data_IF_423357795390
#
_entry.id   IF_423357795390
#
_cell.length_a   1.000
_cell.length_b   1.000
_cell.length_c   1.000
_cell.angle_alpha   90.00
_cell.angle_beta   90.00
_cell.angle_gamma   90.00
#
_symmetry.space_group_name_H-M   'P 1'
#
loop_
_entity.id
_entity.type
_entity.pdbx_description
1 polymer ?
#
# COMPACT_ATOMS: atom_id res chain seq x y z
N UNK A 1 -8.98 -16.41 -6.59
CA UNK A 1 -8.53 -14.92 -6.69
C UNK A 1 -9.63 -14.31 -6.74
N UNK A 2 -10.11 -13.23 -5.85
CA UNK A 2 -11.33 -12.52 -5.80
C UNK A 2 -10.90 -11.99 -7.17
N UNK A 3 -12.29 -11.43 -7.85
CA UNK A 3 -12.59 -10.48 -9.24
C UNK A 3 -11.85 -9.53 -8.87
N UNK A 4 -11.70 -8.43 -7.99
CA UNK A 4 -11.52 -7.48 -7.49
C UNK A 4 -9.65 -7.57 -8.29
N UNK A 5 -8.72 -8.13 -8.37
CA UNK A 5 -7.80 -8.66 -8.43
C UNK A 5 -7.45 -8.72 -10.01
N UNK A 6 -8.40 -9.13 -10.78
CA UNK A 6 -8.37 -9.30 -12.49
C UNK A 6 -9.04 -7.89 -12.84
N UNK A 7 -9.76 -7.37 -12.26
CA UNK A 7 -10.43 -6.20 -12.67
C UNK A 7 -9.95 -5.18 -13.12
N UNK A 8 -9.89 -4.35 -14.22
CA UNK A 8 -9.71 -3.04 -14.37
C UNK A 8 -10.40 -1.90 -14.05
N UNK A 9 -10.08 -0.98 -13.93
CA UNK A 9 -10.84 0.57 -13.28
C UNK A 9 -10.85 1.53 -14.10
N UNK A 10 -11.61 2.58 -14.65
CA UNK A 10 -11.68 3.01 -15.50
C UNK A 10 -11.11 4.60 -14.85
N UNK A 11 -10.70 5.57 -15.12
CA UNK A 11 -10.24 6.96 -14.39
C UNK A 11 -11.16 7.18 -13.28
N UNK A 12 -12.66 7.54 -13.73
CA UNK A 12 -13.83 7.84 -13.34
C UNK A 12 -14.16 7.05 -11.79
N UNK A 13 -14.12 5.37 -12.14
CA UNK A 13 -14.27 4.01 -10.96
C UNK A 13 -12.88 4.72 -9.85
N UNK A 14 -11.94 5.16 -10.72
CA UNK A 14 -10.40 5.34 -9.30
C UNK A 14 -10.83 6.61 -8.65
N UNK A 15 -11.35 7.48 -9.48
CA UNK A 15 -11.79 8.89 -8.42
C UNK A 15 -12.85 9.09 -7.49
N UNK A 16 -13.99 8.19 -7.80
CA UNK A 16 -15.06 8.14 -6.95
C UNK A 16 -14.01 6.75 -5.64
N UNK A 17 -13.51 5.99 -5.97
CA UNK A 17 -13.15 5.04 -4.82
C UNK A 17 -11.78 5.85 -4.25
N UNK A 18 -11.55 6.76 -4.55
CA UNK A 18 -10.91 7.39 -3.87
C UNK A 18 -11.37 9.01 -3.49
N UNK A 19 -12.19 9.55 -3.59
CA UNK A 19 -12.96 10.77 -2.92
C UNK A 19 -11.78 12.13 -4.02
N UNK A 20 -11.44 11.83 -4.84
CA UNK A 20 -10.84 13.06 -5.33
C UNK A 20 -11.56 13.06 -6.87
N UNK A 21 -10.78 14.34 -7.45
CA UNK A 21 -11.47 14.60 -9.14
C UNK A 21 -10.56 13.82 -10.18
N UNK A 22 -11.07 13.19 -11.13
CA UNK A 22 -10.76 12.22 -12.04
C UNK A 22 -9.53 13.25 -12.78
N UNK A 23 -9.76 14.61 -12.17
CA UNK A 23 -8.33 15.26 -13.14
C UNK A 23 -6.98 14.86 -12.32
N UNK A 24 -7.52 14.64 -11.54
CA UNK A 24 -5.78 14.90 -10.17
C UNK A 24 -5.58 13.33 -10.97
N UNK A 25 -6.70 12.05 -10.88
CA UNK A 25 -5.75 10.42 -11.21
C UNK A 25 -5.16 11.04 -12.98
N UNK A 26 -5.81 11.71 -13.48
CA UNK A 26 -5.26 11.69 -14.91
C UNK A 26 -3.91 12.36 -14.93
N UNK A 27 -3.89 13.44 -14.20
CA UNK A 27 -2.89 14.36 -13.82
C UNK A 27 -1.33 12.89 -13.39
N UNK A 28 -1.63 12.31 -12.25
CA UNK A 28 -0.86 11.81 -11.68
C UNK A 28 -0.41 10.98 -12.64
N UNK A 29 -1.11 10.17 -13.65
CA UNK A 29 -1.35 9.20 -15.02
C UNK A 29 -0.58 9.57 -16.17
N UNK A 30 -0.88 10.96 -16.18
CA UNK A 30 0.49 11.87 -17.65
C UNK A 30 1.70 12.22 -16.60
N UNK A 31 2.30 12.63 -15.52
CA UNK A 31 3.14 12.78 -14.87
C UNK A 31 4.09 11.47 -15.28
N UNK A 32 3.29 10.33 -15.03
CA UNK A 32 3.84 8.80 -14.97
C UNK A 32 4.42 8.92 -13.50
N UNK A 33 4.01 9.55 -12.36
CA UNK A 33 4.42 9.06 -11.34
C UNK A 33 3.27 7.64 -10.68
N UNK A 34 2.70 7.12 -11.92
CA UNK A 34 1.75 5.90 -11.18
C UNK A 34 2.86 4.77 -12.04
N UNK A 35 3.31 3.54 -10.95
CA UNK A 35 3.92 2.49 -11.44
C UNK A 35 2.84 1.61 -13.09
N UNK A 36 3.59 1.35 -14.13
CA UNK A 36 3.23 0.78 -15.32
C UNK A 36 2.30 2.16 -16.15
N UNK A 37 2.36 3.64 -15.41
CA UNK A 37 1.84 4.60 -16.24
C UNK A 37 2.91 5.42 -16.96
N UNK A 38 4.24 5.21 -16.76
CA UNK A 38 5.13 6.19 -17.18
C UNK A 38 5.54 5.90 -18.86
N UNK A 39 5.60 7.60 -19.54
CA UNK A 39 5.86 7.30 -20.90
C UNK A 39 4.99 6.61 -21.74
N UNK A 40 3.68 6.61 -20.87
CA UNK A 40 2.33 6.31 -21.98
C UNK A 40 2.10 7.62 -22.59
N UNK A 41 1.83 7.61 -23.72
CA UNK A 41 1.53 9.05 -24.59
C UNK A 41 0.68 9.14 -24.28
N UNK A 42 -0.17 10.60 -23.73
CA UNK A 42 -1.67 10.55 -23.41
C UNK A 42 -2.58 9.89 -23.96
N UNK A 43 -2.97 9.26 -23.46
CA UNK A 43 -4.18 7.85 -24.17
C UNK A 43 -4.63 8.46 -25.67
N UNK A 44 -3.73 8.08 -26.54
CA UNK A 44 -4.23 8.01 -28.19
C UNK A 44 -5.44 8.05 -27.95
N UNK A 45 -6.40 9.06 -29.12
CA UNK A 45 -7.52 8.98 -29.44
C UNK A 45 -8.47 8.04 -29.94
N UNK A 46 -9.11 7.02 -28.45
CA UNK A 46 -9.73 6.01 -28.66
C UNK A 46 -9.48 5.15 -27.64
N UNK A 47 -8.24 5.05 -26.77
CA UNK A 47 -8.19 4.18 -25.98
C UNK A 47 -8.01 4.34 -24.53
N UNK A 48 -8.89 4.42 -23.31
CA UNK A 48 -9.42 4.86 -22.08
C UNK A 48 -8.08 4.13 -21.39
N UNK A 49 -6.99 5.09 -20.42
CA UNK A 49 -6.75 4.53 -19.31
C UNK A 49 -7.41 3.50 -18.13
N UNK A 50 -6.35 2.18 -18.24
CA UNK A 50 -7.21 1.66 -17.29
C UNK A 50 -6.34 1.21 -16.31
N UNK A 51 -7.12 1.19 -14.85
CA UNK A 51 -5.85 1.13 -13.94
C UNK A 51 -6.28 -0.63 -13.19
N UNK A 52 -5.28 -1.15 -12.77
CA UNK A 52 -5.50 -2.31 -11.92
C UNK A 52 -5.36 -1.81 -10.33
N UNK A 53 -5.96 -3.12 -9.53
CA UNK A 53 -6.64 -2.85 -8.01
C UNK A 53 -4.90 -2.15 -7.19
N UNK A 54 -3.45 -2.84 -7.89
CA UNK A 54 -2.59 -1.99 -7.19
C UNK A 54 -2.36 -0.67 -7.51
N UNK A 55 -2.78 0.08 -8.74
CA UNK A 55 -2.92 1.29 -9.05
C UNK A 55 -3.41 1.52 -8.68
N UNK A 56 -4.75 1.71 -8.03
CA UNK A 56 -6.20 1.93 -7.23
C UNK A 56 -5.40 2.11 -5.39
N UNK A 57 -4.49 1.04 -5.06
CA UNK A 57 -4.05 1.18 -4.05
C UNK A 57 -3.15 2.50 -3.73
N UNK A 58 -2.21 2.22 -4.86
CA UNK A 58 -0.80 3.15 -5.08
C UNK A 58 -1.33 4.55 -4.85
N UNK A 59 -2.87 4.89 -5.41
CA UNK A 59 -2.83 6.57 -5.66
C UNK A 59 -3.30 6.67 -4.43
N UNK A 60 -4.42 5.67 -3.60
CA UNK A 60 -5.15 5.77 -2.69
C UNK A 60 -4.21 6.05 -1.63
N UNK A 61 -2.67 5.40 -1.11
CA UNK A 61 -1.93 5.62 -0.57
C UNK A 61 -1.22 6.51 -0.55
N UNK A 62 -1.00 7.20 -1.93
CA UNK A 62 0.14 8.20 -2.42
C UNK A 62 -0.93 9.89 -1.76
N UNK A 63 -1.96 9.71 -2.14
CA UNK A 63 -2.70 10.70 -1.71
C UNK A 63 -3.09 10.75 0.00
N UNK A 64 -2.74 9.72 0.81
CA UNK A 64 -3.24 9.61 2.14
C UNK A 64 -1.67 10.16 2.67
N UNK A 65 -0.58 10.00 1.99
CA UNK A 65 0.89 10.65 1.99
C UNK A 65 1.34 12.40 1.68
N UNK A 66 0.44 12.71 0.53
CA UNK A 66 0.17 14.04 0.15
C UNK A 66 -0.14 14.87 1.40
N UNK A 67 -0.99 14.61 2.19
CA UNK A 67 -2.10 15.17 3.46
C UNK A 67 -0.43 15.44 4.32
N UNK A 68 0.67 15.04 4.21
CA UNK A 68 1.99 15.56 5.27
C UNK A 68 2.18 16.32 4.21
N UNK A 69 2.49 18.02 4.61
CA UNK A 69 3.23 18.87 4.37
C UNK A 69 4.95 18.60 4.38
N UNK A 70 5.18 17.62 4.50
CA UNK A 70 6.92 17.07 4.35
C UNK A 70 7.39 16.48 3.15
N UNK A 71 6.44 15.79 2.61
CA UNK A 71 6.76 15.11 1.20
C UNK A 71 6.12 15.19 0.25
N UNK A 72 7.26 15.63 -0.75
CA UNK A 72 7.09 15.59 -2.29
C UNK A 72 6.32 14.85 -2.84
N UNK A 73 5.21 14.94 -3.71
CA UNK A 73 4.44 14.29 -4.17
C UNK A 73 5.44 12.74 -5.27
N UNK A 74 6.53 13.30 -5.28
CA UNK A 74 7.16 12.47 -6.42
C UNK A 74 7.51 11.06 -5.34
N UNK A 75 8.02 11.55 -3.84
CA UNK A 75 8.64 10.78 -2.62
C UNK A 75 7.25 9.94 -2.19
N UNK A 76 6.14 10.65 -2.58
CA UNK A 76 4.89 9.89 -1.88
C UNK A 76 4.28 8.79 -2.89
N UNK A 77 4.29 9.20 -4.01
CA UNK A 77 4.30 7.91 -5.31
C UNK A 77 5.29 6.68 -5.36
N UNK A 78 6.36 7.17 -4.83
CA UNK A 78 7.58 6.21 -4.39
C UNK A 78 7.24 5.60 -3.23
N UNK A 79 7.10 6.10 -2.16
CA UNK A 79 6.24 5.27 -0.96
C UNK A 79 5.43 4.29 -1.39
N UNK A 80 4.17 4.79 -2.05
CA UNK A 80 3.00 4.15 -2.06
C UNK A 80 3.20 2.68 -3.25
N UNK A 81 4.47 3.24 -4.40
CA UNK A 81 4.65 2.10 -5.31
C UNK A 81 5.06 0.75 -4.89
N UNK A 82 6.18 1.12 -3.45
CA UNK A 82 6.83 0.02 -2.91
C UNK A 82 5.66 -0.94 -2.05
N UNK A 83 4.83 0.10 -1.61
CA UNK A 83 3.35 -0.84 -0.72
C UNK A 83 2.62 -1.29 -1.93
N UNK A 84 2.44 -0.69 -2.59
CA UNK A 84 1.07 -1.32 -3.70
C UNK A 84 1.82 -2.60 -4.43
N UNK A 85 3.25 -2.35 -5.19
CA UNK A 85 3.50 -3.42 -6.34
C UNK A 85 4.77 -4.35 -5.35
N UNK A 86 5.18 -4.24 -4.20
CA UNK A 86 6.15 -4.97 -3.33
C UNK A 86 5.23 -5.80 -2.29
N UNK A 87 5.89 -6.55 -2.29
CA UNK A 87 5.73 -7.43 -1.23
C UNK A 87 6.69 -8.06 -0.67
N UNK A 88 7.11 -7.76 0.55
CA UNK A 88 7.77 -8.01 1.96
C UNK A 88 7.31 -8.07 3.31
N UNK A 89 7.48 -9.45 3.73
CA UNK A 89 7.60 -9.54 5.23
C UNK A 89 7.73 -10.47 5.75
N UNK A 90 8.73 -10.55 6.43
CA UNK A 90 9.18 -11.66 7.33
C UNK A 90 9.22 -11.28 8.71
N UNK A 91 8.48 -12.52 9.53
CA UNK A 91 7.85 -13.30 9.09
C UNK A 91 6.52 -13.57 8.74
N UNK A 92 5.68 -12.70 8.66
CA UNK A 92 3.98 -12.84 8.06
C UNK A 92 4.71 -12.00 6.63
N UNK A 93 4.03 -12.88 5.36
CA UNK A 93 4.15 -12.26 4.59
C UNK A 93 2.72 -11.61 3.68
N UNK A 94 3.07 -9.96 3.49
CA UNK A 94 2.56 -9.29 2.94
C UNK A 94 1.91 -9.66 1.06
N UNK A 95 0.80 -9.47 0.95
CA UNK A 95 0.97 -9.64 -0.62
C UNK A 95 0.88 -7.94 -1.19
N UNK A 96 1.36 -7.90 -1.90
CA UNK A 96 1.06 -6.65 -2.87
C UNK A 96 -0.16 -5.84 -2.87
N UNK A 97 -0.09 -4.57 -2.70
CA UNK A 97 -1.66 -3.93 -2.14
C UNK A 97 -2.40 -4.50 -1.36
N UNK A 98 -1.89 -5.10 -0.50
CA UNK A 98 -2.68 -5.31 0.50
C UNK A 98 -2.11 -5.21 1.66
N UNK A 99 -3.38 -4.39 2.67
CA UNK A 99 -2.47 -4.67 4.14
C UNK A 99 -2.79 -6.25 4.79
N UNK A 100 -1.25 -6.47 5.80
CA UNK A 100 -1.38 -8.07 6.26
C UNK A 100 -2.82 -8.00 6.69
N UNK A 101 -3.57 -9.20 7.13
CA UNK A 101 -4.63 -9.98 7.41
C UNK A 101 -5.08 -8.97 8.66
N UNK A 102 -6.10 -9.38 8.38
CA UNK A 102 -6.75 -8.18 9.96
C UNK A 102 -6.80 -8.79 10.90
N UNK A 103 -6.75 -10.30 11.25
CA UNK A 103 -6.33 -11.24 12.26
C UNK A 103 -5.24 -10.61 13.12
N UNK A 104 -4.44 -10.20 12.44
CA UNK A 104 -3.01 -9.98 13.09
C UNK A 104 -2.75 -8.45 13.62
N UNK A 105 -3.84 -7.72 13.06
CA UNK A 105 -3.29 -6.72 13.72
C UNK A 105 -4.19 -5.64 12.41
N UNK A 106 -3.77 -4.09 12.64
CA UNK A 106 -3.83 -3.22 11.74
C UNK A 106 -2.73 -3.24 11.05
N UNK A 107 -2.10 -3.16 9.60
CA UNK A 107 -1.07 -2.34 9.05
C UNK A 107 -0.90 -0.69 8.90
N UNK A 108 0.54 -0.40 9.69
CA UNK A 108 0.50 0.81 9.40
C UNK A 108 2.03 0.96 8.64
N UNK A 109 1.49 1.65 7.53
CA UNK A 109 3.01 2.25 6.77
C UNK A 109 3.35 3.10 7.50
N UNK A 110 4.71 2.99 8.05
CA UNK A 110 5.68 3.79 8.89
C UNK A 110 6.64 4.35 7.65
N UNK A 111 6.98 5.87 7.41
CA UNK A 111 7.73 6.39 6.43
C UNK A 111 8.47 7.66 7.12
N UNK A 112 9.47 7.61 6.71
CA UNK A 112 10.42 9.04 6.72
C UNK A 112 10.24 9.60 4.56
N UNK A 113 11.51 10.71 4.57
CA UNK A 113 11.72 11.25 3.51
C UNK A 113 12.48 10.15 2.32
N UNK A 114 13.05 9.40 3.04
CA UNK A 114 13.99 8.12 2.17
C UNK A 114 13.48 6.71 2.60
N UNK A 115 13.11 6.52 3.46
CA UNK A 115 12.83 4.84 4.75
C UNK A 115 11.29 5.06 4.51
N UNK A 116 10.69 3.66 4.28
CA UNK A 116 9.34 3.45 4.67
C UNK A 116 9.15 1.95 5.20
N UNK A 117 8.49 1.22 5.77
CA UNK A 117 8.06 -0.25 5.68
C UNK A 117 7.04 -0.26 6.36
N UNK A 118 6.14 -1.13 6.46
CA UNK A 118 5.09 -1.83 7.29
C UNK A 118 4.91 -2.71 8.53
N UNK A 119 4.44 -2.19 9.46
CA UNK A 119 4.17 -2.45 10.94
C UNK A 119 2.86 -3.41 10.80
N UNK A 120 3.01 -4.36 12.25
CA UNK A 120 1.24 -4.79 12.21
C UNK A 120 1.02 -4.04 13.76
N UNK A 121 0.33 -3.23 13.86
CA UNK A 121 -0.23 -2.93 15.16
C UNK A 121 -1.28 -3.15 15.70
N UNK A 122 -1.68 -3.30 17.17
CA UNK A 122 -2.17 -3.81 17.85
C UNK A 122 -2.63 -3.13 19.03
N UNK A 123 -3.59 -2.75 19.54
CA UNK A 123 -4.24 -1.69 20.79
C UNK A 123 -3.21 -2.42 22.02
N UNK A 124 -2.74 -1.43 22.09
CA UNK A 124 -1.19 -1.06 23.74
C UNK A 124 -0.04 -1.54 23.10
N UNK A 125 0.25 -1.82 22.07
CA UNK A 125 1.51 -1.94 21.47
C UNK A 125 1.96 -0.40 21.00
N UNK A 126 3.50 -0.40 21.44
CA UNK A 126 4.05 0.64 21.43
C UNK A 126 4.31 1.14 19.96
N UNK A 127 3.68 1.75 18.72
CA UNK A 127 4.02 2.08 17.78
C UNK A 127 5.03 2.79 17.38
N UNK A 128 5.73 3.69 18.36
CA UNK A 128 6.85 4.78 17.92
C UNK A 128 8.18 3.95 17.96
N UNK A 129 8.23 2.59 19.01
CA UNK A 129 9.00 1.66 19.08
C UNK A 129 9.02 1.25 17.96
N UNK A 130 8.18 0.66 17.46
CA UNK A 130 8.32 -0.52 16.46
C UNK A 130 8.79 0.25 14.75
N UNK A 131 8.27 1.65 14.80
CA UNK A 131 8.35 2.50 13.63
C UNK A 131 9.60 2.59 13.82
N UNK A 132 10.54 3.03 15.11
CA UNK A 132 11.59 3.77 14.80
C UNK A 132 12.84 2.17 14.70
N UNK A 133 12.42 1.42 15.18
CA UNK A 133 12.54 0.19 14.66
C UNK A 133 12.89 -0.45 13.06
N UNK A 134 12.05 -0.14 12.56
CA UNK A 134 11.61 -0.47 11.31
C UNK A 134 12.01 0.94 10.32
N UNK A 135 12.23 1.76 10.86
CA UNK A 135 13.18 3.00 10.58
C UNK A 135 14.86 3.25 10.54
N UNK A 136 15.10 2.21 11.28
CA UNK A 136 16.86 2.40 11.41
C UNK A 136 16.86 3.55 12.29
N UNK A 137 16.11 3.49 13.44
CA UNK A 137 16.39 4.34 14.34
C UNK A 137 15.84 6.41 14.05
N UNK A 138 15.40 6.04 13.05
CA UNK A 138 14.85 7.79 12.18
C UNK A 138 13.84 8.57 13.77
N UNK A 139 14.72 9.33 13.52
CA UNK A 139 14.01 10.66 14.77
C UNK A 139 13.06 10.98 14.66
N UNK A 140 11.93 10.91 13.33
CA UNK A 140 10.77 11.35 12.90
C UNK A 140 10.40 10.82 12.04
N UNK A 141 9.64 10.38 11.84
CA UNK A 141 8.20 9.55 10.92
C UNK A 141 7.26 9.99 11.03
N UNK A 142 6.87 9.55 9.98
CA UNK A 142 4.71 10.00 10.10
C UNK A 142 4.15 7.99 9.33
N UNK A 143 3.18 8.47 9.99
CA UNK A 143 2.38 7.09 10.16
C UNK A 143 1.41 7.08 9.23
N UNK A 144 0.90 5.72 8.39
CA UNK A 144 -0.61 5.81 7.75
C UNK A 144 -1.25 4.74 8.34
N UNK A 145 -2.47 4.48 8.73
CA UNK A 145 -3.38 3.00 9.05
C UNK A 145 -3.90 2.66 7.61
N UNK A 146 -2.93 1.70 7.03
CA UNK A 146 -3.29 1.34 5.34
C UNK A 146 -4.68 0.54 5.46
N UNK A 147 -4.63 -0.26 7.08
CA UNK A 147 -5.95 -0.92 6.92
C UNK A 147 -7.30 -0.16 6.97
N UNK A 148 -7.28 0.80 7.48
CA UNK A 148 -8.22 1.66 7.31
C UNK A 148 -8.79 2.45 6.18
N UNK A 149 -7.19 2.84 5.60
CA UNK A 149 -7.52 3.14 4.32
C UNK A 149 -7.62 2.22 3.37
N UNK A 150 -7.59 0.90 2.82
CA UNK A 150 -7.59 -0.68 2.31
C UNK A 150 -9.38 -0.82 2.28
N UNK A 151 -9.82 -1.15 4.04
CA UNK A 151 -11.33 -1.28 3.39
C UNK A 151 -12.35 0.10 3.58
N UNK A 152 -11.88 1.29 3.35
CA UNK A 152 -12.44 2.28 2.54
C UNK A 152 -12.76 2.26 0.97
N UNK A 153 -11.44 1.97 0.45
CA UNK A 153 -10.88 2.18 -0.99
C UNK A 153 -12.29 0.72 -1.28
N UNK A 154 -11.91 -0.11 -0.75
CA UNK A 154 -12.60 -1.79 -1.42
C UNK A 154 -13.83 -1.73 -0.75
N UNK A 155 -14.67 -0.78 0.31
CA UNK A 155 -16.17 -1.10 0.03
C UNK A 155 -16.35 -0.25 -0.57
N UNK A 156 -16.10 1.10 -1.11
CA UNK A 156 -16.12 2.51 -2.34
C UNK A 156 -15.90 1.66 -3.94
N UNK A 157 -15.59 0.55 -3.38
CA UNK A 157 -15.29 -0.60 -4.91
C UNK A 157 -16.00 -2.04 -4.86
N UNK A 158 -16.97 -1.85 -3.74
CA UNK A 158 -18.29 -2.15 -3.73
C UNK A 158 -18.18 -4.29 -3.17
N UNK A 159 -16.62 -3.79 -3.23
CA UNK A 159 -16.59 -5.25 -2.01
C UNK A 159 -16.20 -5.57 -0.56
N UNK A 160 -16.49 -6.89 0.21
CA UNK A 160 -16.69 -6.63 1.24
C UNK A 160 -15.00 -6.96 1.99
N UNK A 161 -14.08 -5.96 2.63
CA UNK A 161 -12.78 -5.77 2.70
C UNK A 161 -12.23 -7.12 3.29
N UNK A 162 -12.97 -7.31 4.31
CA UNK A 162 -12.96 -8.80 5.23
C UNK A 162 -12.53 -10.41 4.29
N UNK A 163 -13.49 -10.55 3.35
CA UNK A 163 -13.76 -11.57 2.21
C UNK A 163 -12.53 -11.31 1.27
N UNK A 164 -12.16 -10.31 1.14
CA UNK A 164 -11.19 -10.19 0.11
C UNK A 164 -9.91 -10.23 0.64
N UNK A 165 -9.65 -9.94 2.42
CA UNK A 165 -8.45 -10.35 2.73
C UNK A 165 -8.27 -11.57 3.48
N UNK A 166 -9.57 -12.43 3.51
CA UNK A 166 -9.60 -14.12 3.78
C UNK A 166 -9.13 -14.98 2.58
N UNK A 167 -9.68 -14.27 1.29
CA UNK A 167 -9.52 -14.58 0.13
C UNK A 167 -7.88 -14.73 -0.66
N UNK A 168 -7.48 -13.71 0.19
CA UNK A 168 -6.41 -13.01 -0.71
C UNK A 168 -5.20 -13.99 0.77
N UNK A 169 -5.25 -14.00 2.06
CA UNK A 169 -4.63 -14.89 2.48
C UNK A 169 -4.99 -16.36 3.28
N UNK A 170 -5.20 -17.21 2.18
CA UNK A 170 -5.45 -18.64 2.51
C UNK A 170 -4.62 -19.22 3.17
N UNK A 171 -4.73 -19.89 4.79
CA UNK A 171 -4.01 -20.76 5.31
C UNK A 171 -2.84 -19.49 6.11
N UNK A 172 -2.86 -18.63 6.38
CA UNK A 172 -1.97 -17.50 7.07
C UNK A 172 -2.64 -17.44 8.47
N UNK A 173 -3.73 -18.40 9.04
CA UNK A 173 -3.78 -18.74 10.29
C UNK A 173 -3.66 -19.97 11.05
N UNK A 174 -3.02 -20.88 9.80
CA UNK A 174 -2.77 -22.66 10.69
C UNK A 174 -1.44 -22.21 11.29
N UNK A 175 -0.35 -21.74 10.79
CA UNK A 175 0.93 -21.53 10.99
C UNK A 175 1.42 -21.14 12.29
N UNK A 176 0.97 -19.66 13.07
CA UNK A 176 0.91 -18.79 13.38
C UNK A 176 0.48 -18.41 15.44
N UNK A 177 0.45 -19.64 15.24
CA UNK A 177 -0.26 -20.02 17.21
C UNK A 177 1.00 -20.15 18.14
N UNK A 178 1.84 -19.86 17.37
CA UNK A 178 3.59 -19.97 18.26
C UNK A 178 3.75 -18.33 18.06
N UNK A 179 3.32 -17.27 17.64
CA UNK A 179 3.32 -16.21 17.67
C UNK A 179 2.98 -15.20 18.61
N UNK A 180 1.90 -15.94 19.80
CA UNK A 180 1.24 -15.10 20.75
C UNK A 180 2.17 -14.61 21.76
N UNK A 181 3.74 -14.72 22.02
CA UNK A 181 4.30 -14.26 23.38
C UNK A 181 5.61 -13.82 22.76
N UNK A 182 5.85 -12.74 22.17
CA UNK A 182 6.67 -11.98 21.98
C UNK A 182 7.01 -10.95 20.95
N UNK A 183 8.11 -10.02 20.34
CA UNK A 183 7.93 -9.18 19.65
C UNK A 183 8.15 -9.66 17.72
N UNK A 184 7.78 -9.57 17.08
CA UNK A 184 8.14 -9.72 16.11
C UNK A 184 9.50 -9.57 15.58
N UNK A 185 10.33 -10.56 15.03
CA UNK A 185 11.54 -10.11 14.08
C UNK A 185 11.11 -9.27 12.78
N UNK A 186 12.00 -8.16 13.16
CA UNK A 186 11.51 -6.78 11.51
C UNK A 186 12.50 -7.26 10.94
N UNK A 187 12.16 -7.67 9.59
CA UNK A 187 13.00 -7.97 8.38
C UNK A 187 13.92 -6.79 7.85
N UNK A 188 14.94 -6.80 7.93
CA UNK A 188 16.45 -6.02 6.83
C UNK A 188 16.31 -7.09 5.48
N UNK A 189 16.32 -6.22 4.56
CA UNK A 189 17.46 -5.38 4.16
C UNK A 189 17.56 -4.28 3.09
N UNK A 190 17.72 -3.26 2.91
CA UNK A 190 17.58 -1.89 1.65
C UNK A 190 18.48 -2.87 0.39
N UNK A 191 19.51 -3.86 0.97
CA UNK A 191 20.06 -3.79 -0.46
C UNK A 191 20.05 -5.17 -1.47
N UNK A 192 18.98 -5.56 -1.37
CA UNK A 192 18.81 -7.16 -2.13
C UNK A 192 18.31 -7.12 -3.68
N UNK A 193 17.76 -5.78 -4.35
CA UNK A 193 16.71 -5.75 -5.37
C UNK A 193 17.83 -4.63 -5.56
N UNK A 194 18.77 -4.28 -7.15
CA UNK A 194 18.79 -3.30 -7.91
C UNK A 194 20.46 -3.86 -8.87
N UNK A 195 20.37 -3.79 -9.71
CA UNK A 195 21.27 -4.69 -10.57
C UNK A 195 21.92 -6.11 -10.55
N UNK A 196 21.79 -7.25 -11.15
CA UNK A 196 21.69 -6.63 -12.59
C UNK A 196 20.34 -6.96 -13.59
N UNK A 197 20.49 -6.08 -14.63
CA UNK A 197 20.28 -5.89 -15.72
C UNK A 197 20.18 -4.64 -16.75
#
# INVERSE_FOLDING_TARGET
MPELFSRTFTVTEVAEALGVDSKDVQNYAARGLIVGHKGEAPAGKGRARAFTFFNVMEIAVAISLKNFLTIPPMNAFMIAGRFAHGGQGLPIERKPALPFHHRHGRTILVFTADQDGEIIWRPGADIFAEARHALNGALSFGTVDVSTLFERVVTRLGFDPRAVLDAAYPGSWADHAAYQEGPLPVSFRPDDVFCDR
#
